data_IF_351019027275
#
_entry.id   IF_351019027275
#
_cell.length_a   1.000
_cell.length_b   1.000
_cell.length_c   1.000
_cell.angle_alpha   90.00
_cell.angle_beta   90.00
_cell.angle_gamma   90.00
#
_symmetry.space_group_name_H-M   'P 1'
#
loop_
_entity.id
_entity.type
_entity.pdbx_description
1 polymer ?
#
# COMPACT_ATOMS: atom_id res chain seq x y z
N UNK A 1 54.36 43.07 29.08
CA UNK A 1 54.13 43.47 30.23
C UNK A 1 52.47 43.17 30.60
N UNK A 2 52.44 42.18 31.68
CA UNK A 2 51.28 41.92 32.44
C UNK A 2 50.00 41.48 31.84
N UNK A 3 49.83 39.82 31.80
CA UNK A 3 48.79 39.53 32.67
C UNK A 3 47.35 39.93 33.00
N UNK A 4 46.23 39.07 32.40
CA UNK A 4 45.36 38.47 33.48
C UNK A 4 44.23 39.22 34.05
N UNK A 5 42.86 39.29 33.92
CA UNK A 5 41.34 38.55 34.26
C UNK A 5 40.49 38.54 33.37
N UNK A 6 40.06 38.04 33.05
CA UNK A 6 39.04 36.51 33.93
C UNK A 6 37.82 36.62 34.58
N UNK A 7 36.71 36.32 34.01
CA UNK A 7 35.49 36.02 34.47
C UNK A 7 34.47 36.91 34.38
N UNK A 8 33.11 37.16 34.19
CA UNK A 8 32.27 36.17 34.30
C UNK A 8 30.69 35.93 33.75
N UNK A 9 29.85 35.04 33.82
CA UNK A 9 29.34 34.05 33.40
C UNK A 9 27.41 34.63 33.04
N UNK A 10 27.07 34.22 31.97
CA UNK A 10 25.98 33.51 31.90
C UNK A 10 25.31 33.62 30.04
N UNK A 11 25.23 32.23 29.65
CA UNK A 11 24.91 31.74 28.96
C UNK A 11 23.18 32.14 28.68
N UNK A 12 21.93 32.23 29.78
CA UNK A 12 21.05 31.87 29.80
C UNK A 12 19.70 33.34 29.67
N UNK A 13 20.08 33.90 28.72
CA UNK A 13 18.52 34.67 28.79
C UNK A 13 18.52 35.36 27.62
N UNK A 14 18.19 34.92 26.52
CA UNK A 14 17.45 35.74 25.35
C UNK A 14 16.19 34.87 24.92
N UNK A 15 15.44 34.40 25.09
CA UNK A 15 13.59 33.89 24.54
C UNK A 15 13.95 34.76 23.21
N UNK A 16 14.11 34.31 22.22
CA UNK A 16 13.48 35.57 20.88
C UNK A 16 12.38 34.73 20.58
N UNK A 17 11.25 35.24 20.58
CA UNK A 17 9.97 34.43 20.02
C UNK A 17 10.03 35.26 18.83
N UNK A 18 10.32 33.95 17.69
CA UNK A 18 9.86 34.20 16.36
C UNK A 18 8.97 33.64 15.97
N UNK A 19 8.02 34.45 16.06
CA UNK A 19 6.29 34.01 15.69
C UNK A 19 6.73 33.38 14.02
N UNK A 20 7.02 31.99 13.87
CA UNK A 20 6.56 31.74 12.87
C UNK A 20 5.24 31.56 11.87
N UNK A 21 5.13 32.33 10.99
CA UNK A 21 3.65 32.39 10.22
C UNK A 21 3.67 31.02 9.68
N UNK A 22 2.84 30.00 10.14
CA UNK A 22 2.70 28.31 9.33
C UNK A 22 2.10 29.21 8.14
N UNK A 23 3.25 28.41 6.80
CA UNK A 23 2.19 28.32 5.66
C UNK A 23 1.39 26.92 5.71
N UNK A 24 0.08 27.20 5.16
CA UNK A 24 -1.36 26.38 5.11
C UNK A 24 -0.47 24.98 4.63
N UNK A 25 -0.19 24.07 5.49
CA UNK A 25 -0.24 22.65 5.07
C UNK A 25 -1.85 22.14 4.64
N UNK A 26 -1.62 22.61 3.76
CA UNK A 26 -2.80 21.43 2.51
C UNK A 26 -2.60 20.67 2.32
N UNK A 27 -2.26 19.66 3.67
CA UNK A 27 -1.66 18.08 3.14
C UNK A 27 -3.02 17.41 2.26
N UNK A 28 -2.85 16.70 1.06
CA UNK A 28 -3.64 16.35 0.18
C UNK A 28 -3.30 15.41 0.61
N UNK A 29 -3.92 14.71 1.54
CA UNK A 29 -4.59 13.36 1.34
C UNK A 29 -5.22 13.08 0.39
N UNK A 30 -4.93 13.33 -0.97
CA UNK A 30 -5.45 13.19 -2.00
C UNK A 30 -6.37 11.06 -2.16
N UNK A 31 -7.39 11.32 -1.65
CA UNK A 31 -8.36 10.49 -2.39
C UNK A 31 -7.56 8.87 -2.34
N UNK A 32 -7.64 8.00 -0.90
CA UNK A 32 -7.07 7.14 -1.43
C UNK A 32 -8.74 6.68 -1.66
N UNK A 33 -9.21 6.42 -2.74
CA UNK A 33 -10.69 5.49 -3.39
C UNK A 33 -10.40 4.58 -2.35
N UNK A 34 -11.17 4.31 -0.96
CA UNK A 34 -11.72 3.67 -0.45
C UNK A 34 -11.45 1.90 -0.89
N UNK A 35 -10.41 1.28 -0.47
CA UNK A 35 -9.78 0.04 -0.36
C UNK A 35 -10.84 -0.83 -0.23
N UNK A 36 -11.60 -1.52 -1.20
CA UNK A 36 -12.60 -2.39 -0.12
C UNK A 36 -12.09 -3.12 0.16
N UNK A 37 -12.37 -3.34 1.93
CA UNK A 37 -12.31 -4.33 2.93
C UNK A 37 -13.05 -5.50 2.33
N UNK A 38 -11.76 -6.04 2.04
CA UNK A 38 -11.74 -7.69 1.57
C UNK A 38 -12.92 -8.64 2.76
N UNK A 39 -13.61 -7.84 2.95
CA UNK A 39 -14.68 -8.72 4.72
C UNK A 39 -14.90 -10.08 3.64
N UNK A 40 -14.08 -11.55 3.91
CA UNK A 40 -14.48 -12.26 3.66
C UNK A 40 -15.37 -13.19 2.66
N UNK A 41 -15.00 -12.86 1.30
CA UNK A 41 -16.10 -12.92 0.25
C UNK A 41 -15.29 -13.88 -0.35
N UNK A 42 -15.89 -15.22 -0.17
CA UNK A 42 -15.97 -16.05 -1.54
C UNK A 42 -15.90 -16.18 -2.65
N UNK A 43 -16.53 -14.99 -3.26
CA UNK A 43 -16.53 -14.90 -4.35
C UNK A 43 -15.43 -13.57 -4.46
N UNK A 44 -13.87 -14.57 -5.28
CA UNK A 44 -13.04 -13.09 -5.66
C UNK A 44 -13.55 -13.38 -7.39
N UNK A 45 -14.36 -12.33 -7.57
CA UNK A 45 -14.21 -12.32 -9.01
C UNK A 45 -12.87 -11.74 -10.11
N UNK A 46 -12.35 -12.66 -11.08
CA UNK A 46 -11.36 -12.15 -11.98
C UNK A 46 -11.04 -10.63 -12.47
N UNK A 47 -11.86 -10.07 -12.33
CA UNK A 47 -11.56 -8.68 -12.08
C UNK A 47 -11.36 -7.79 -11.02
N UNK A 48 -11.25 -8.70 -9.94
CA UNK A 48 -11.02 -8.42 -8.43
C UNK A 48 -9.27 -8.81 -8.37
N UNK A 49 -9.24 -9.91 -8.96
CA UNK A 49 -7.68 -10.18 -8.96
C UNK A 49 -6.86 -9.75 -9.81
N UNK A 50 -7.20 -8.97 -11.27
CA UNK A 50 -6.25 -8.58 -11.93
C UNK A 50 -6.37 -7.07 -11.43
N UNK A 51 -7.42 -6.63 -10.85
CA UNK A 51 -6.81 -5.30 -10.04
C UNK A 51 -6.09 -5.11 -8.84
N UNK A 52 -6.30 -6.24 -8.51
CA UNK A 52 -5.37 -6.22 -7.28
C UNK A 52 -3.98 -6.87 -7.58
N UNK A 53 -3.37 -7.53 -8.58
CA UNK A 53 -2.67 -7.09 -9.75
C UNK A 53 -1.70 -6.24 -9.91
N UNK A 54 -2.28 -5.34 -10.16
CA UNK A 54 -2.30 -3.53 -10.65
C UNK A 54 -2.09 -2.62 -9.65
N UNK A 55 -2.75 -3.28 -8.91
CA UNK A 55 -2.55 -2.52 -7.42
C UNK A 55 -1.17 -3.00 -6.80
N UNK A 56 -0.66 -3.73 -6.69
CA UNK A 56 0.53 -4.38 -6.07
C UNK A 56 1.47 -4.13 -7.34
N UNK A 57 1.68 -3.96 -8.28
CA UNK A 57 2.44 -3.36 -9.29
C UNK A 57 2.59 -2.01 -9.00
N UNK A 58 1.90 -1.01 -8.88
CA UNK A 58 1.81 0.38 -8.47
C UNK A 58 2.59 0.87 -6.86
N UNK A 59 2.16 -0.61 -5.85
CA UNK A 59 3.04 -0.22 -4.90
C UNK A 59 4.18 -0.88 -4.51
N UNK A 60 4.55 -1.64 -5.40
CA UNK A 60 6.24 -2.26 -5.78
C UNK A 60 6.95 -0.93 -6.61
N UNK A 61 6.20 -0.10 -7.54
CA UNK A 61 6.92 0.78 -7.98
C UNK A 61 7.71 2.03 -6.64
N UNK A 62 6.35 2.07 -6.26
CA UNK A 62 6.57 2.99 -5.39
C UNK A 62 7.49 2.39 -4.13
N UNK A 63 7.72 1.22 -3.46
CA UNK A 63 8.18 1.42 -2.86
C UNK A 63 9.64 1.32 -3.09
N UNK A 64 10.20 0.58 -4.61
CA UNK A 64 11.58 0.84 -5.05
C UNK A 64 11.72 2.72 -4.98
N UNK A 65 10.66 3.34 -5.42
CA UNK A 65 11.33 4.82 -5.32
C UNK A 65 11.62 5.52 -4.19
N UNK A 66 10.71 4.87 -2.81
CA UNK A 66 10.76 4.61 -1.40
C UNK A 66 13.45 4.33 -0.96
N UNK A 67 12.77 3.45 -1.46
CA UNK A 67 13.96 2.37 -1.27
C UNK A 67 15.30 3.45 -1.99
N UNK A 68 15.25 3.54 -3.24
CA UNK A 68 16.40 4.14 -3.94
C UNK A 68 16.55 5.60 -3.19
N UNK A 69 15.77 6.37 -2.26
CA UNK A 69 16.28 7.42 -1.33
C UNK A 69 16.20 7.42 -0.12
N UNK A 70 16.36 5.93 0.34
CA UNK A 70 16.74 6.05 1.94
C UNK A 70 17.84 6.01 2.16
N UNK A 71 18.82 6.08 3.05
CA UNK A 71 19.60 5.93 3.44
C UNK A 71 20.29 3.78 3.40
N UNK A 72 21.86 3.94 2.57
CA UNK A 72 21.71 3.06 2.77
C UNK A 72 21.98 2.41 3.98
N UNK A 73 22.02 1.01 4.26
CA UNK A 73 22.37 0.41 5.44
C UNK A 73 21.35 0.63 6.75
N UNK A 74 20.06 1.80 6.42
CA UNK A 74 19.17 1.92 6.91
C UNK A 74 18.78 0.85 7.46
N UNK A 75 17.66 0.38 8.68
CA UNK A 75 16.28 -0.60 8.82
C UNK A 75 15.57 -0.06 7.73
N UNK A 76 15.08 0.67 7.29
CA UNK A 76 14.30 1.04 6.46
C UNK A 76 14.69 0.63 5.24
N UNK A 77 15.76 0.23 4.66
CA UNK A 77 16.14 0.11 3.57
C UNK A 77 16.09 -0.92 3.38
N UNK A 78 16.43 -1.60 4.62
CA UNK A 78 16.44 -3.67 4.68
C UNK A 78 14.82 -4.28 4.85
N UNK A 79 14.04 -3.19 5.19
CA UNK A 79 12.58 -3.44 5.07
C UNK A 79 12.09 -2.98 3.73
N UNK A 80 12.51 -2.80 3.12
CA UNK A 80 11.86 -1.75 1.71
C UNK A 80 12.25 -3.25 1.07
N UNK A 81 13.67 -3.73 1.08
CA UNK A 81 13.97 -4.31 0.51
C UNK A 81 12.96 -6.00 0.22
N UNK A 82 12.99 -6.62 1.69
CA UNK A 82 12.29 -7.75 1.61
C UNK A 82 10.77 -7.48 1.56
N UNK A 83 10.26 -6.28 1.97
CA UNK A 83 8.17 -5.64 1.19
C UNK A 83 8.95 -5.97 -0.38
N UNK A 84 9.85 -5.90 -1.06
CA UNK A 84 9.76 -5.77 -2.65
C UNK A 84 10.01 -7.15 -3.24
N UNK A 85 10.43 -7.66 -2.13
CA UNK A 85 10.82 -9.37 -2.63
C UNK A 85 9.34 -10.11 -2.16
N UNK A 86 8.70 -9.78 -1.15
CA UNK A 86 7.44 -10.34 -0.84
C UNK A 86 6.46 -9.75 -1.96
N UNK A 87 5.77 -9.12 -2.36
CA UNK A 87 5.72 -8.02 -3.29
C UNK A 87 5.50 -8.74 -4.71
N UNK A 88 6.85 -9.14 -5.06
CA UNK A 88 7.31 -9.76 -6.10
C UNK A 88 6.65 -11.27 -6.35
N UNK A 89 7.00 -12.18 -4.92
CA UNK A 89 6.28 -13.12 -5.12
C UNK A 89 5.13 -13.22 -4.94
N UNK A 90 4.49 -12.63 -4.27
CA UNK A 90 2.62 -12.16 -4.59
C UNK A 90 2.34 -11.91 -6.18
N UNK A 91 3.00 -11.07 -6.45
CA UNK A 91 2.47 -10.88 -7.84
C UNK A 91 2.56 -12.04 -8.99
N UNK A 92 3.52 -13.07 -8.68
CA UNK A 92 4.09 -14.28 -9.38
C UNK A 92 3.14 -15.19 -9.15
N UNK A 93 2.89 -15.61 -7.68
CA UNK A 93 1.90 -16.55 -7.47
C UNK A 93 0.42 -15.91 -7.81
N UNK A 94 0.04 -14.92 -7.90
CA UNK A 94 -1.27 -14.21 -8.39
C UNK A 94 -1.84 -14.19 -9.92
N UNK A 95 -0.25 -14.33 -10.52
CA UNK A 95 -0.67 -14.36 -12.39
C UNK A 95 -0.48 -15.60 -12.37
N UNK A 96 0.35 -16.54 -11.83
CA UNK A 96 0.65 -18.23 -11.70
C UNK A 96 -0.85 -18.69 -11.47
N UNK A 97 -2.22 -18.03 -10.73
CA UNK A 97 -3.02 -18.85 -9.98
C UNK A 97 -4.35 -18.05 -11.23
N UNK A 98 -3.70 -17.39 -12.10
CA UNK A 98 -4.73 -16.79 -12.91
C UNK A 98 -4.84 -17.55 -13.94
N UNK A 99 -3.01 -17.47 -14.11
CA UNK A 99 -3.28 -18.50 -15.48
C UNK A 99 -3.02 -20.24 -15.75
N UNK A 100 -3.11 -20.87 -14.46
CA UNK A 100 -4.03 -22.20 -14.30
C UNK A 100 -5.72 -22.04 -14.40
N UNK A 101 -5.79 -21.11 -13.99
CA UNK A 101 -7.49 -20.73 -14.33
C UNK A 101 -8.05 -20.77 -15.54
N UNK A 102 -7.22 -20.10 -16.60
CA UNK A 102 -7.17 -20.35 -17.51
C UNK A 102 -7.11 -21.51 -18.91
N UNK A 103 -6.42 -22.68 -17.96
CA UNK A 103 -6.18 -23.47 -18.26
C UNK A 103 -7.13 -24.92 -17.75
N UNK A 104 -7.91 -24.66 -16.65
CA UNK A 104 -9.14 -25.62 -16.12
C UNK A 104 -10.28 -25.29 -17.07
N UNK A 105 -10.58 -26.59 -17.36
CA UNK A 105 -11.85 -26.55 -18.17
C UNK A 105 -12.86 -25.85 -17.15
N UNK A 106 -13.56 -25.03 -18.09
CA UNK A 106 -14.59 -24.15 -17.10
C UNK A 106 -15.67 -25.07 -16.73
N UNK A 107 -16.09 -25.11 -15.20
CA UNK A 107 -17.17 -25.75 -15.23
C UNK A 107 -18.53 -25.62 -16.20
N UNK A 108 -18.83 -26.50 -16.96
CA UNK A 108 -20.00 -26.30 -17.82
C UNK A 108 -21.12 -25.78 -17.05
N UNK A 109 -21.32 -24.75 -17.25
CA UNK A 109 -22.82 -23.68 -17.07
C UNK A 109 -23.79 -24.47 -16.68
N UNK A 110 -23.74 -25.01 -14.96
CA UNK A 110 -25.13 -25.56 -14.72
C UNK A 110 -26.31 -25.42 -15.15
N UNK A 111 -26.79 -26.65 -15.45
CA UNK A 111 -28.44 -26.14 -16.54
C UNK A 111 -29.23 -25.12 -15.38
N UNK A 112 -29.75 -24.44 -15.86
CA UNK A 112 -30.34 -23.48 -14.90
C UNK A 112 -31.78 -24.41 -14.68
N UNK A 113 -31.81 -24.85 -13.52
CA UNK A 113 -33.16 -25.74 -13.21
C UNK A 113 -34.29 -25.58 -13.85
N UNK A 114 -34.62 -26.18 -14.78
CA UNK A 114 -36.22 -25.92 -15.66
C UNK A 114 -37.12 -26.05 -14.89
N UNK A 115 -37.87 -24.56 -14.42
CA UNK A 115 -38.60 -24.30 -13.39
C UNK A 115 -39.66 -24.86 -14.39
N UNK A 116 -39.97 -26.56 -13.77
CA UNK A 116 -40.92 -27.27 -13.75
C UNK A 116 -42.28 -26.70 -13.26
N UNK A 117 -43.20 -25.80 -14.11
CA UNK A 117 -44.52 -25.54 -14.07
C UNK A 117 -45.14 -26.21 -14.22
N UNK A 118 -45.84 -26.93 -12.70
CA UNK A 118 -46.39 -27.23 -12.21
C UNK A 118 -48.35 -26.58 -13.21
N UNK A 119 -48.90 -27.34 -13.65
CA UNK A 119 -50.26 -26.44 -14.34
C UNK A 119 -51.04 -27.09 -13.44
N UNK A 120 -51.94 -26.55 -12.35
CA UNK A 120 -52.99 -27.24 -11.99
C UNK A 120 -53.81 -28.09 -13.04
N UNK A 121 -54.17 -28.99 -12.14
CA UNK A 121 -55.64 -30.23 -12.74
C UNK A 121 -56.68 -29.70 -12.48
N UNK A 122 -57.30 -29.39 -13.75
CA UNK A 122 -59.08 -28.92 -13.63
C UNK A 122 -59.86 -29.74 -12.52
#
# INVERSE_FOLDING_TARGET
MSDIQSANSDPYNRTSHATLRSPASGNGYARFKKIPQIVGRTDIQEDDLENLVIYLQRVRVRAERIRDNAPAGSYLADVLSRTLDGLTGEISQLRHLMGLRDSLPLPASQPAVAQRRMRPAT
#
